data_IF_105514726184
#
_entry.id   IF_105514726184
#
_cell.length_a   1.000
_cell.length_b   1.000
_cell.length_c   1.000
_cell.angle_alpha   90.00
_cell.angle_beta   90.00
_cell.angle_gamma   90.00
#
_symmetry.space_group_name_H-M   'P 1'
#
loop_
_entity.id
_entity.type
_entity.pdbx_description
1 polymer ?
#
# COMPACT_ATOMS: atom_id res chain seq x y z
N UNK A 1 10.43 20.24 5.11
CA UNK A 1 9.46 19.50 6.05
C UNK A 1 9.57 17.97 6.21
N UNK A 2 10.37 18.09 7.07
CA UNK A 2 10.47 16.49 7.53
C UNK A 2 9.37 15.94 7.51
N UNK A 3 9.00 15.03 6.72
CA UNK A 3 8.14 14.08 7.20
C UNK A 3 8.05 13.06 8.26
N UNK A 4 8.10 13.27 9.85
CA UNK A 4 8.01 12.46 10.49
C UNK A 4 7.86 11.38 10.58
N UNK A 5 8.69 10.15 9.76
CA UNK A 5 8.53 8.63 9.06
C UNK A 5 7.52 8.03 10.31
N UNK A 6 7.75 8.55 11.39
CA UNK A 6 7.09 7.59 12.89
C UNK A 6 5.75 7.74 12.92
N UNK A 7 5.72 9.35 12.58
CA UNK A 7 4.04 9.96 12.51
C UNK A 7 3.34 9.19 11.00
N UNK A 8 3.94 9.02 10.47
CA UNK A 8 3.46 8.47 9.25
C UNK A 8 3.11 7.12 9.08
N UNK A 9 4.11 6.50 9.77
CA UNK A 9 3.41 4.97 10.11
C UNK A 9 2.88 4.89 11.09
N UNK A 10 2.59 5.41 12.19
CA UNK A 10 1.53 5.66 13.54
C UNK A 10 0.00 6.24 12.70
N UNK A 11 0.32 7.03 12.21
CA UNK A 11 -1.33 7.59 11.21
C UNK A 11 -1.42 6.53 10.11
N UNK A 12 -0.80 5.51 9.38
CA UNK A 12 -1.24 4.32 8.59
C UNK A 12 -1.71 3.38 9.00
N UNK A 13 -0.90 2.82 10.64
CA UNK A 13 -1.33 1.85 11.39
C UNK A 13 -2.82 2.51 11.86
N UNK A 14 -3.22 3.24 12.83
CA UNK A 14 -4.13 3.68 13.07
C UNK A 14 -5.19 3.67 12.17
N UNK A 15 -5.23 3.97 10.52
CA UNK A 15 -6.02 3.78 9.19
C UNK A 15 -6.59 2.88 9.16
N UNK A 16 -5.54 1.39 9.12
CA UNK A 16 -5.85 0.16 8.69
C UNK A 16 -6.38 -0.61 9.72
N UNK A 17 -6.38 0.06 11.45
CA UNK A 17 -7.11 -0.60 12.36
C UNK A 17 -8.54 -0.25 12.15
N UNK A 18 -8.97 1.25 11.58
CA UNK A 18 -9.82 1.97 11.77
C UNK A 18 -10.66 1.35 10.90
N UNK A 19 -9.71 1.04 9.56
CA UNK A 19 -10.66 0.17 8.39
C UNK A 19 -11.50 -0.76 8.47
N UNK A 20 -10.76 -1.64 9.42
CA UNK A 20 -10.98 -2.83 9.67
C UNK A 20 -12.05 -2.77 10.38
N UNK A 21 -12.28 -2.06 11.74
CA UNK A 21 -13.14 -1.24 12.30
C UNK A 21 -14.43 -1.41 11.49
N UNK A 22 -14.36 -0.37 10.78
CA UNK A 22 -15.59 0.55 10.08
C UNK A 22 -16.10 -0.81 8.68
N UNK A 23 -15.47 -1.80 8.13
CA UNK A 23 -15.68 -2.93 7.64
C UNK A 23 -17.00 -4.02 8.14
N UNK A 24 -16.57 -4.00 9.64
CA UNK A 24 -17.56 -4.94 9.82
C UNK A 24 -18.52 -4.22 9.93
N UNK A 25 -19.16 -2.73 10.49
CA UNK A 25 -19.99 -1.87 10.62
C UNK A 25 -21.25 -2.65 9.19
N UNK A 26 -22.39 -3.36 10.09
CA UNK A 26 -23.53 -3.23 9.40
C UNK A 26 -24.93 -2.12 8.69
N UNK A 27 -24.35 -1.22 9.27
CA UNK A 27 -25.32 0.00 9.15
C UNK A 27 -24.49 0.57 8.02
N UNK A 28 -26.25 1.30 7.40
CA UNK A 28 -25.77 2.07 5.97
C UNK A 28 -24.75 3.36 5.90
N UNK A 29 -24.74 4.07 7.38
CA UNK A 29 -23.70 5.21 7.72
C UNK A 29 -22.35 4.64 7.68
N UNK A 30 -22.06 3.48 8.41
CA UNK A 30 -20.55 2.65 8.84
C UNK A 30 -19.95 2.05 7.11
N UNK A 31 -20.56 2.12 6.25
CA UNK A 31 -20.74 1.54 5.20
C UNK A 31 -20.06 2.63 4.15
N UNK A 32 -20.92 4.04 4.35
CA UNK A 32 -20.57 5.09 3.46
C UNK A 32 -19.32 5.51 4.31
N UNK A 33 -19.63 5.18 5.24
CA UNK A 33 -17.59 6.11 5.91
C UNK A 33 -16.18 4.88 5.79
N UNK A 34 -16.64 3.70 5.48
CA UNK A 34 -15.50 2.76 5.29
C UNK A 34 -15.09 2.99 3.41
N UNK A 35 -16.27 3.96 2.55
CA UNK A 35 -16.20 3.75 1.16
C UNK A 35 -15.20 5.06 1.19
N UNK A 36 -15.32 6.18 1.74
CA UNK A 36 -14.97 7.19 1.69
C UNK A 36 -13.20 7.11 1.91
N UNK A 37 -12.95 6.53 3.06
CA UNK A 37 -11.84 6.26 4.14
C UNK A 37 -11.44 5.11 3.05
N UNK A 38 -11.31 4.60 2.40
CA UNK A 38 -11.15 3.59 1.24
C UNK A 38 -10.35 4.31 -0.45
N UNK A 39 -11.33 5.32 -0.65
CA UNK A 39 -10.61 6.12 -1.22
C UNK A 39 -9.67 6.88 -1.12
N UNK A 40 -9.49 7.11 0.01
CA UNK A 40 -8.86 8.38 0.95
C UNK A 40 -7.31 7.60 0.72
N UNK A 41 -7.37 6.40 1.22
CA UNK A 41 -6.09 5.71 1.09
C UNK A 41 -5.46 5.06 -0.02
N UNK A 42 -6.51 5.13 -0.87
CA UNK A 42 -5.78 4.49 -1.85
C UNK A 42 -5.39 6.09 -2.88
N UNK A 43 -5.77 7.26 -2.68
CA UNK A 43 -5.30 8.50 -3.24
C UNK A 43 -3.95 8.85 -2.47
N UNK A 44 -3.60 8.67 -0.96
CA UNK A 44 -2.66 8.80 -0.27
C UNK A 44 -1.11 7.21 -0.50
N UNK A 45 -2.19 6.24 -0.89
CA UNK A 45 -0.85 5.12 -1.37
C UNK A 45 -0.43 5.58 -2.93
N UNK A 46 -1.23 5.78 -3.84
CA UNK A 46 -0.88 6.58 -5.30
C UNK A 46 0.27 7.31 -5.23
N UNK A 47 -0.19 8.96 -4.65
CA UNK A 47 0.55 9.68 -4.38
C UNK A 47 1.57 9.87 -3.51
N UNK A 48 1.75 8.80 -2.61
CA UNK A 48 2.75 8.25 -1.57
C UNK A 48 4.15 7.57 -2.44
N UNK A 49 3.63 6.64 -2.74
CA UNK A 49 4.46 5.92 -3.56
C UNK A 49 5.54 6.82 -4.55
N UNK A 50 4.67 7.71 -5.41
CA UNK A 50 5.42 8.57 -5.95
C UNK A 50 6.54 9.30 -5.25
N UNK A 51 6.04 9.62 -4.43
CA UNK A 51 6.58 11.44 -3.90
C UNK A 51 7.94 10.31 -2.86
N UNK A 52 7.92 8.92 -2.54
CA UNK A 52 8.84 8.58 -1.66
C UNK A 52 10.13 8.48 -2.26
N UNK A 53 10.03 8.28 -4.01
CA UNK A 53 11.82 8.02 -4.39
C UNK A 53 12.14 9.46 -4.34
N UNK A 54 10.78 10.34 -4.55
CA UNK A 54 11.91 11.55 -4.93
C UNK A 54 12.10 12.34 -3.46
N UNK A 55 11.50 11.88 -2.42
CA UNK A 55 11.84 12.53 -1.39
C UNK A 55 13.24 12.03 -0.99
N UNK A 56 13.24 10.40 -0.96
CA UNK A 56 14.63 9.55 -0.36
C UNK A 56 15.75 10.17 -1.40
N UNK A 57 15.86 10.55 -2.84
CA UNK A 57 16.54 11.34 -3.72
C UNK A 57 16.76 12.85 -3.01
N UNK A 58 16.02 13.49 -2.66
CA UNK A 58 16.06 14.87 -2.80
C UNK A 58 17.15 14.78 -0.85
N UNK A 59 16.64 13.82 -0.46
CA UNK A 59 17.27 13.96 1.24
C UNK A 59 18.83 13.87 0.61
N UNK A 60 19.05 12.27 0.67
CA UNK A 60 20.11 12.35 0.17
C UNK A 60 21.04 13.07 -0.39
N UNK A 61 20.60 13.83 -1.37
CA UNK A 61 21.67 15.20 -2.24
C UNK A 61 21.75 16.17 -0.95
N UNK A 62 20.81 16.26 -0.29
CA UNK A 62 21.36 17.67 0.99
C UNK A 62 21.83 17.16 2.09
N UNK A 63 22.41 15.51 2.10
CA UNK A 63 23.01 15.58 3.12
C UNK A 63 24.43 14.79 2.72
N UNK A 64 24.78 14.81 1.28
CA UNK A 64 25.60 14.79 0.29
C UNK A 64 27.21 14.77 1.34
N UNK A 65 27.16 16.00 2.07
CA UNK A 65 28.85 16.19 2.33
C UNK A 65 29.14 16.07 3.68
N UNK A 66 27.54 14.49 4.27
CA UNK A 66 28.27 13.84 5.96
C UNK A 66 28.41 12.43 5.35
N UNK A 67 28.39 12.41 3.93
CA UNK A 67 28.95 10.48 4.03
C UNK A 67 29.58 10.43 2.89
N UNK A 68 30.97 9.72 3.60
CA UNK A 68 32.07 8.79 2.74
C UNK A 68 31.51 8.58 1.85
N UNK A 69 32.20 9.08 0.75
CA UNK A 69 32.88 7.98 -0.95
C UNK A 69 30.98 8.90 -1.36
N UNK A 70 30.46 9.62 -0.72
CA UNK A 70 28.50 9.53 -1.14
C UNK A 70 28.26 9.40 -2.76
N UNK A 71 28.59 9.66 -3.43
CA UNK A 71 28.72 8.98 -5.12
C UNK A 71 28.07 7.63 -4.79
N UNK A 72 29.39 6.76 -4.46
CA UNK A 72 28.97 5.38 -4.15
C UNK A 72 28.17 4.90 -3.44
N UNK A 73 27.71 5.64 -2.23
CA UNK A 73 27.16 5.49 -1.41
C UNK A 73 25.43 5.70 -2.29
N UNK A 74 25.07 6.59 -2.58
CA UNK A 74 23.85 7.16 -3.13
C UNK A 74 23.44 6.35 -4.32
N UNK A 75 24.53 5.78 -5.39
CA UNK A 75 24.10 4.77 -6.48
C UNK A 75 23.76 3.62 -5.61
N UNK A 76 24.35 2.92 -4.75
CA UNK A 76 24.23 1.81 -4.12
C UNK A 76 22.57 1.92 -3.42
N UNK A 77 22.56 2.68 -2.28
CA UNK A 77 21.19 2.95 -2.03
C UNK A 77 20.13 3.09 -2.92
N UNK A 78 20.34 4.46 -3.87
CA UNK A 78 19.27 4.26 -4.94
C UNK A 78 18.76 2.66 -6.06
N UNK A 79 19.99 2.32 -6.47
CA UNK A 79 19.56 1.05 -6.80
C UNK A 79 18.98 -0.51 -6.09
N UNK A 80 19.08 -0.21 -4.76
CA UNK A 80 18.54 -1.01 -3.76
C UNK A 80 17.22 -0.56 -3.70
N UNK A 81 16.83 0.69 -3.11
CA UNK A 81 15.48 1.10 -3.49
C UNK A 81 14.56 0.50 -4.92
N UNK A 82 15.19 1.20 -5.73
CA UNK A 82 14.49 1.40 -7.06
C UNK A 82 14.15 -0.30 -7.42
N UNK A 83 15.06 -0.76 -7.19
CA UNK A 83 15.15 -2.67 -7.07
C UNK A 83 14.02 -2.89 -6.83
N UNK A 84 13.68 -2.74 -5.19
CA UNK A 84 12.58 -2.81 -4.63
C UNK A 84 11.28 -2.89 -4.86
N UNK A 85 11.25 -1.54 -5.21
CA UNK A 85 10.24 -0.70 -5.89
C UNK A 85 9.48 -0.48 -7.10
N UNK A 86 10.71 -1.26 -8.09
CA UNK A 86 10.10 -1.72 -9.37
C UNK A 86 9.29 -3.44 -9.29
N UNK A 87 9.71 -3.95 -8.15
CA UNK A 87 9.76 -5.54 -7.93
C UNK A 87 8.15 -5.22 -7.49
N UNK A 88 8.21 -4.70 -6.14
CA UNK A 88 6.99 -4.50 -5.61
C UNK A 88 5.79 -3.88 -5.90
N UNK A 89 5.77 -2.47 -6.53
CA UNK A 89 5.01 -1.66 -7.45
C UNK A 89 4.11 -2.97 -8.76
N UNK A 90 5.06 -3.56 -9.31
CA UNK A 90 4.79 -4.51 -10.55
C UNK A 90 3.87 -5.25 -9.87
N UNK A 91 4.46 -6.52 -8.47
CA UNK A 91 3.62 -7.45 -8.36
C UNK A 91 2.28 -6.84 -7.68
N UNK A 92 2.22 -5.17 -7.23
CA UNK A 92 0.99 -4.99 -6.49
C UNK A 92 0.53 -4.62 -7.87
N UNK A 93 0.42 -3.55 -8.99
CA UNK A 93 -0.48 -3.79 -10.14
C UNK A 93 -1.06 -4.87 -10.18
N UNK A 94 -0.36 -6.56 -10.50
CA UNK A 94 -1.07 -7.20 -11.15
C UNK A 94 -1.97 -7.74 -10.13
N UNK A 95 -1.58 -7.69 -9.01
CA UNK A 95 -2.42 -8.72 -7.69
C UNK A 95 -3.45 -7.59 -8.33
N UNK A 96 -3.37 -6.35 -7.84
CA UNK A 96 -4.83 -5.50 -8.11
C UNK A 96 -5.79 -5.38 -9.39
N UNK A 97 -4.95 -5.95 -10.42
CA UNK A 97 -5.83 -6.24 -11.86
C UNK A 97 -6.60 -7.25 -12.01
N UNK A 98 -5.65 -8.43 -11.44
CA UNK A 98 -5.67 -9.84 -11.40
C UNK A 98 -7.29 -10.28 -10.30
N UNK A 99 -7.52 -9.29 -9.49
CA UNK A 99 -8.56 -9.48 -8.04
C UNK A 99 -9.57 -8.51 -8.92
N UNK A 100 -9.38 -7.33 -9.58
CA UNK A 100 -10.65 -6.84 -10.00
C UNK A 100 -11.04 -7.29 -11.09
N UNK A 101 -10.57 -8.32 -12.24
CA UNK A 101 -11.13 -9.06 -13.28
C UNK A 101 -11.46 -9.99 -12.94
N UNK A 102 -11.11 -10.58 -11.94
CA UNK A 102 -11.88 -11.81 -11.47
C UNK A 102 -13.08 -11.53 -10.67
N UNK A 103 -13.44 -10.35 -10.32
CA UNK A 103 -14.77 -9.87 -9.39
C UNK A 103 -15.67 -9.67 -10.71
N UNK A 104 -14.75 -8.90 -11.60
CA UNK A 104 -16.07 -8.26 -12.87
C UNK A 104 -16.55 -9.89 -13.65
N UNK A 105 -15.64 -10.67 -13.57
CA UNK A 105 -16.34 -11.59 -14.25
C UNK A 105 -17.03 -12.58 -13.35
N UNK A 106 -16.85 -12.75 -11.99
CA UNK A 106 -17.50 -12.99 -11.73
C UNK A 106 -18.98 -12.33 -10.77
N UNK A 107 -18.96 -11.32 -11.19
CA UNK A 107 -20.35 -9.99 -10.76
C UNK A 107 -21.30 -11.24 -10.18
N UNK A 108 -21.77 -11.89 -11.11
CA UNK A 108 -23.35 -11.89 -11.10
C UNK A 108 -22.96 -13.59 -9.70
N UNK A 109 -21.90 -13.81 -9.35
CA UNK A 109 -21.94 -14.81 -7.96
C UNK A 109 -21.04 -14.55 -7.33
N UNK A 110 -21.54 -13.05 -6.62
CA UNK A 110 -21.17 -12.45 -5.58
C UNK A 110 -21.60 -12.48 -4.11
N UNK A 111 -21.51 -13.77 -3.77
CA UNK A 111 -22.59 -14.47 -2.50
C UNK A 111 -22.03 -13.59 -1.70
N UNK A 112 -22.09 -13.92 -0.51
CA UNK A 112 -21.68 -12.43 0.82
C UNK A 112 -20.54 -13.88 1.20
N UNK A 113 -20.23 -15.05 0.90
CA UNK A 113 -19.06 -16.07 1.09
C UNK A 113 -18.06 -16.09 -0.09
N UNK A 114 -18.04 -15.62 -1.17
CA UNK A 114 -17.22 -14.85 -2.15
C UNK A 114 -16.53 -13.62 -1.67
N UNK A 115 -17.19 -12.30 -0.94
CA UNK A 115 -16.71 -11.34 -1.10
C UNK A 115 -15.99 -11.19 0.66
N UNK A 116 -16.34 -12.07 1.56
CA UNK A 116 -15.54 -12.48 3.00
C UNK A 116 -14.23 -13.11 2.26
N UNK A 117 -14.32 -14.33 1.51
CA UNK A 117 -12.99 -14.67 0.91
C UNK A 117 -11.88 -14.13 0.27
N UNK A 118 -12.70 -13.22 -0.53
CA UNK A 118 -11.39 -11.70 -1.19
C UNK A 118 -10.95 -10.92 -0.51
N UNK A 119 -12.19 -10.17 0.67
CA UNK A 119 -11.65 -9.47 2.22
C UNK A 119 -10.38 -10.45 2.86
N UNK A 120 -10.26 -11.62 3.27
CA UNK A 120 -9.34 -12.42 3.93
C UNK A 120 -8.30 -12.35 2.65
N UNK A 121 -8.00 -12.80 1.61
CA UNK A 121 -7.05 -12.94 0.82
C UNK A 121 -6.59 -11.62 0.46
N UNK A 122 -7.06 -10.32 0.69
CA UNK A 122 -6.38 -8.87 0.40
C UNK A 122 -6.01 -8.74 1.93
N UNK A 123 -6.62 -9.11 3.09
CA UNK A 123 -5.76 -9.00 4.31
C UNK A 123 -4.43 -9.94 4.56
N UNK A 124 -4.51 -10.86 4.16
CA UNK A 124 -3.43 -11.78 3.64
C UNK A 124 -2.34 -11.26 3.24
N UNK A 125 -2.66 -10.87 1.85
CA UNK A 125 -1.76 -10.13 0.92
C UNK A 125 -1.18 -8.51 1.49
N UNK A 126 -1.47 -7.59 2.17
CA UNK A 126 -1.10 -7.06 3.29
C UNK A 126 -0.32 -7.23 4.54
N UNK A 127 -0.75 -8.08 4.97
CA UNK A 127 0.39 -9.13 5.97
C UNK A 127 1.58 -9.66 5.16
N UNK A 128 1.36 -10.14 4.08
CA UNK A 128 2.84 -11.02 2.88
C UNK A 128 3.74 -9.54 2.62
N UNK A 129 3.07 -8.20 2.40
CA UNK A 129 4.30 -7.53 1.79
C UNK A 129 4.59 -6.61 3.11
N UNK A 130 3.86 -6.67 3.99
CA UNK A 130 4.71 -5.90 5.36
C UNK A 130 5.48 -6.69 5.65
N UNK A 131 5.74 -8.02 5.76
CA UNK A 131 7.05 -8.93 6.13
C UNK A 131 8.02 -8.89 5.31
N UNK A 132 7.51 -8.89 4.27
CA UNK A 132 8.33 -8.85 2.79
C UNK A 132 9.35 -7.77 3.20
N UNK A 133 8.71 -6.53 3.52
CA UNK A 133 9.09 -5.19 3.54
C UNK A 133 10.44 -5.20 4.42
N UNK A 134 9.61 -6.18 5.44
CA UNK A 134 10.87 -6.37 6.55
C UNK A 134 11.97 -7.14 6.74
N UNK A 135 11.80 -7.91 5.89
CA UNK A 135 12.88 -8.98 5.37
C UNK A 135 14.02 -8.30 4.31
N UNK A 136 13.50 -7.66 3.50
CA UNK A 136 14.25 -6.80 2.47
C UNK A 136 15.15 -5.49 3.25
N UNK A 137 13.94 -5.07 4.37
CA UNK A 137 14.89 -3.71 4.67
C UNK A 137 15.94 -4.13 6.01
N UNK A 138 16.07 -5.49 6.50
CA UNK A 138 17.32 -5.83 7.63
C UNK A 138 18.75 -6.18 6.13
N UNK A 139 18.17 -6.05 5.03
CA UNK A 139 19.22 -6.46 4.24
C UNK A 139 20.01 -4.95 3.66
N UNK A 140 19.27 -3.58 4.35
CA UNK A 140 19.69 -2.88 3.85
C UNK A 140 20.07 -1.41 5.06
N UNK A 141 19.89 -1.84 6.25
CA UNK A 141 20.66 -1.05 7.13
C UNK A 141 22.10 -0.96 6.98
N UNK A 142 22.16 0.57 7.50
CA UNK A 142 23.83 1.37 7.25
C UNK A 142 23.75 2.33 7.79
N UNK A 143 24.59 2.85 8.59
CA UNK A 143 24.81 4.01 9.67
C UNK A 143 24.33 5.17 9.14
N UNK A 144 24.85 5.46 7.96
CA UNK A 144 24.63 6.49 6.85
C UNK A 144 23.05 7.38 7.01
N UNK A 145 22.14 5.84 6.75
CA UNK A 145 20.71 6.25 6.07
C UNK A 145 19.54 5.29 6.73
N UNK A 146 18.96 5.55 7.21
CA UNK A 146 17.51 4.06 7.41
C UNK A 146 16.88 4.18 6.34
N UNK A 147 17.94 3.70 5.26
CA UNK A 147 16.63 3.03 4.06
C UNK A 147 15.77 2.42 4.09
N UNK A 148 15.92 1.16 4.84
CA UNK A 148 15.05 0.67 5.81
C UNK A 148 13.42 0.96 5.66
N UNK A 149 13.51 2.38 6.42
CA UNK A 149 12.26 3.29 6.88
C UNK A 149 11.93 3.37 5.31
N UNK A 150 12.53 3.87 3.98
CA UNK A 150 11.68 4.44 2.92
C UNK A 150 11.11 3.17 2.33
N UNK A 151 11.77 2.15 2.41
CA UNK A 151 11.00 0.59 2.14
C UNK A 151 9.70 0.51 2.71
N UNK A 152 9.61 0.90 3.97
CA UNK A 152 8.56 0.52 4.92
C UNK A 152 7.66 1.67 4.36
N UNK A 153 7.79 2.60 3.77
CA UNK A 153 6.87 3.86 3.56
C UNK A 153 6.25 3.34 2.21
N UNK A 154 7.27 3.08 1.33
CA UNK A 154 6.76 2.29 -0.07
C UNK A 154 5.65 1.00 0.11
N UNK A 155 6.40 0.03 0.96
CA UNK A 155 4.99 -0.66 1.10
C UNK A 155 3.31 -0.41 1.88
N UNK A 156 3.36 0.78 2.48
CA UNK A 156 2.58 1.12 3.56
C UNK A 156 1.74 1.54 2.65
N UNK A 157 2.25 2.12 1.18
CA UNK A 157 1.71 2.95 0.49
C UNK A 157 1.18 1.80 -0.36
N UNK A 158 1.91 0.53 -0.96
CA UNK A 158 0.80 -0.25 -1.47
C UNK A 158 -0.09 -1.23 -0.71
N UNK A 159 0.00 -1.22 0.51
CA UNK A 159 -0.99 -1.48 1.35
C UNK A 159 -2.64 -0.80 1.16
N UNK A 160 -2.20 0.65 0.89
CA UNK A 160 -3.15 1.49 0.91
C UNK A 160 -3.98 1.09 -0.58
N UNK A 161 -2.59 0.99 -1.20
CA UNK A 161 -3.37 0.51 -3.32
C UNK A 161 -4.26 -0.46 -3.05
N UNK A 162 -4.28 -1.70 -2.22
CA UNK A 162 -4.63 -3.28 -2.18
C UNK A 162 -6.53 -2.54 -1.76
N UNK A 163 -6.73 -1.32 -0.96
CA UNK A 163 -7.92 -0.66 -0.97
C UNK A 163 -8.56 -0.74 -2.23
N UNK A 164 -8.21 -0.86 -3.31
CA UNK A 164 -8.68 -0.35 -4.89
C UNK A 164 -9.44 -1.81 -5.08
N UNK A 165 -9.59 -3.20 -4.73
CA UNK A 165 -10.06 -4.15 -5.16
C UNK A 165 -11.34 -4.00 -4.00
N UNK A 166 -11.21 -3.83 -3.22
CA UNK A 166 -12.22 -3.64 -1.71
C UNK A 166 -13.57 -2.40 -2.20
N UNK A 167 -12.73 -0.86 -3.00
CA UNK A 167 -13.88 -0.13 -3.52
C UNK A 167 -14.55 -0.92 -4.17
N UNK A 168 -13.70 -1.32 -5.48
CA UNK A 168 -14.39 -2.32 -6.82
C UNK A 168 -15.33 -3.44 -6.40
N UNK A 169 -15.31 -4.21 -5.41
CA UNK A 169 -16.03 -5.37 -4.78
C UNK A 169 -17.52 -4.43 -4.38
N UNK A 170 -17.51 -3.76 -3.42
CA UNK A 170 -18.33 -2.93 -2.94
C UNK A 170 -19.16 -2.51 -4.29
N UNK A 171 -18.55 -1.63 -5.53
CA UNK A 171 -19.04 -1.05 -6.28
C UNK A 171 -20.64 -1.64 -7.08
N UNK A 172 -19.71 -3.03 -7.30
CA UNK A 172 -20.20 -4.37 -8.07
C UNK A 172 -21.57 -4.42 -7.12
N UNK A 173 -21.23 -4.49 -5.80
CA UNK A 173 -22.82 -5.03 -5.02
C UNK A 173 -23.94 -4.19 -5.74
N UNK A 174 -23.46 -2.38 -5.28
CA UNK A 174 -24.67 -1.80 -5.33
C UNK A 174 -25.20 -1.76 -6.71
N UNK A 175 -24.66 -1.75 -7.72
CA UNK A 175 -25.61 -1.86 -9.21
C UNK A 175 -26.18 -3.23 -9.42
N UNK A 176 -27.62 -2.48 -9.52
CA UNK A 176 -28.92 -3.64 -10.12
C UNK A 176 -28.11 -4.64 -10.90
N UNK A 177 -28.50 -6.20 -10.76
CA UNK A 177 -28.11 -6.95 -11.52
C UNK A 177 -29.25 -7.24 -12.70
N UNK A 178 -29.07 -7.58 -13.69
CA UNK A 178 -29.63 -7.90 -15.12
C UNK A 178 -30.67 -8.93 -14.81
N UNK A 179 -31.76 -9.05 -14.34
CA UNK A 179 -32.94 -10.49 -14.64
C UNK A 179 -32.26 -10.96 -15.51
N UNK A 180 -31.74 -12.27 -15.45
CA UNK A 180 -31.79 -13.36 -16.32
C UNK A 180 -32.43 -14.60 -15.85
#
# INVERSE_FOLDING_TARGET
MYLNLGLFLQVIGVSIVLSIVLGLGKSTILKRLYLIMSILMVIVGIVGSILVRDTLVRLMNQSRDRFYEADQFIQWATAKFDTYAIWSLSLTAIIILALVVIMVMNRSRLTSDFQIRITITLVVLMVIYFIAAIVYGFGTINKELDLASYILTLTACEIMMLYIPLIVKRLLIRIPQPLK
#
